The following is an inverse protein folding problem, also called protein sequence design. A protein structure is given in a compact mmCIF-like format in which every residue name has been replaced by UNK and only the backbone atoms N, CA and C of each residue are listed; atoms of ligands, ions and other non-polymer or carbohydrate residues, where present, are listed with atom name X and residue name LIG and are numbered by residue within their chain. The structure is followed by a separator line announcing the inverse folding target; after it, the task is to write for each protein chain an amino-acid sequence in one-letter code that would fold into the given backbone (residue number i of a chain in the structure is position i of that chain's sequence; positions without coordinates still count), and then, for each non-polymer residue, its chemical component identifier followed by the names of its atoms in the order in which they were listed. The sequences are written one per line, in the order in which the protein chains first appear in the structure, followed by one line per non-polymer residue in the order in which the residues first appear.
data_IF_921033431137
#
_entry.id   IF_921033431137
#
_cell.length_a   1.000
_cell.length_b   1.000
_cell.length_c   1.000
_cell.angle_alpha   90.00
_cell.angle_beta   90.00
_cell.angle_gamma   90.00
#
_symmetry.space_group_name_H-M   'P 1'
#
loop_
_entity.id
_entity.type
_entity.pdbx_description
1 polymer ?
#
# COMPACT_ATOMS: atom_id res chain seq x y z
N UNK A 1 -0.89 -23.30 14.58
CA UNK A 1 -0.17 -24.14 14.68
C UNK A 1 0.81 -24.96 13.72
N UNK A 2 -0.36 -25.12 12.91
CA UNK A 2 0.40 -26.09 10.93
C UNK A 2 0.92 -24.80 10.12
N UNK A 3 0.08 -23.44 10.37
CA UNK A 3 1.30 -22.70 9.83
C UNK A 3 2.50 -22.18 10.07
N UNK A 4 2.69 -22.29 11.41
CA UNK A 4 3.83 -22.31 11.99
C UNK A 4 5.26 -23.19 11.65
N UNK A 5 4.73 -24.49 12.24
CA UNK A 5 5.35 -25.81 11.48
C UNK A 5 5.88 -25.12 9.76
N UNK A 6 4.86 -25.13 9.09
CA UNK A 6 5.04 -25.35 7.77
C UNK A 6 5.99 -23.87 7.48
N UNK A 7 6.10 -22.74 8.19
CA UNK A 7 7.06 -21.84 7.57
C UNK A 7 8.21 -22.13 8.24
N UNK A 8 8.77 -22.84 9.83
CA UNK A 8 9.59 -23.45 10.22
C UNK A 8 10.14 -24.34 9.15
N UNK A 9 9.46 -25.27 8.48
CA UNK A 9 10.00 -25.98 7.07
C UNK A 9 10.35 -25.44 6.41
N UNK A 10 9.59 -24.56 6.26
CA UNK A 10 10.44 -23.90 4.71
C UNK A 10 11.53 -22.94 4.69
N UNK A 11 11.75 -22.73 6.39
CA UNK A 11 13.12 -21.65 5.88
C UNK A 11 14.17 -22.83 6.83
N UNK A 12 14.02 -24.43 7.04
CA UNK A 12 14.80 -25.12 7.15
C UNK A 12 15.55 -25.69 5.50
N UNK A 13 14.27 -25.91 5.04
CA UNK A 13 14.39 -26.46 3.22
C UNK A 13 15.05 -25.28 2.57
N UNK A 14 15.35 -23.90 2.69
CA UNK A 14 15.75 -22.72 2.33
C UNK A 14 17.35 -22.75 2.59
N UNK A 15 17.33 -23.00 4.06
CA UNK A 15 19.18 -23.20 4.40
C UNK A 15 19.72 -24.61 3.75
N UNK A 16 19.11 -26.20 3.43
CA UNK A 16 19.86 -26.98 2.99
C UNK A 16 20.07 -26.71 0.97
N UNK A 17 19.01 -26.33 0.48
CA UNK A 17 19.20 -25.85 -1.17
C UNK A 17 19.93 -24.58 -1.57
N UNK A 18 20.61 -23.84 -0.35
CA UNK A 18 20.86 -22.53 -1.29
C UNK A 18 20.37 -22.30 -2.37
N UNK A 19 19.52 -22.19 -2.51
CA UNK A 19 18.45 -21.74 -3.88
C UNK A 19 17.95 -20.27 -3.34
N UNK A 20 18.34 -19.40 -4.28
CA UNK A 20 17.52 -17.90 -4.63
C UNK A 20 16.14 -18.33 -4.66
N UNK A 21 15.73 -18.95 -5.15
CA UNK A 21 14.54 -19.61 -5.92
C UNK A 21 13.34 -19.61 -4.76
N UNK A 22 13.10 -19.91 -3.78
CA UNK A 22 12.26 -19.72 -2.60
C UNK A 22 12.58 -18.43 -2.06
N UNK A 23 11.65 -17.80 -2.65
CA UNK A 23 11.89 -16.10 -2.35
C UNK A 23 10.26 -16.00 -1.78
N UNK A 24 9.99 -16.68 -0.63
CA UNK A 24 8.84 -16.20 0.43
C UNK A 24 8.93 -15.29 0.93
N UNK A 25 9.67 -14.15 0.66
CA UNK A 25 10.75 -13.60 1.74
C UNK A 25 9.79 -11.50 1.78
N UNK A 26 9.66 -11.66 0.89
CA UNK A 26 8.92 -9.77 0.70
C UNK A 26 7.75 -9.63 0.22
N UNK A 27 6.46 -10.10 0.71
CA UNK A 27 5.47 -9.18 0.57
C UNK A 27 5.91 -7.98 -0.15
N UNK A 28 5.22 -8.23 -1.20
CA UNK A 28 5.10 -6.50 -2.35
C UNK A 28 3.83 -6.63 -2.18
N UNK A 29 3.97 -4.52 -1.67
CA UNK A 29 2.50 -3.98 -1.61
C UNK A 29 2.44 -2.64 -2.75
N UNK A 30 1.05 -2.25 -3.20
CA UNK A 30 1.39 -1.42 -4.09
C UNK A 30 0.30 -0.36 -3.81
N UNK A 31 0.94 0.90 -3.43
CA UNK A 31 -0.09 2.24 -3.02
C UNK A 31 0.18 3.22 -3.84
N UNK A 32 -1.48 3.98 -4.07
CA UNK A 32 -1.45 5.30 -4.27
C UNK A 32 -1.57 6.22 -3.94
N UNK A 33 -0.76 7.47 -3.86
CA UNK A 33 -0.74 8.33 -3.26
C UNK A 33 -1.78 9.24 -4.46
N UNK A 34 -3.33 9.14 -4.36
CA UNK A 34 -4.07 10.21 -4.74
C UNK A 34 -4.48 11.92 -4.12
N UNK A 35 -4.23 12.37 -5.20
CA UNK A 35 -4.16 14.09 -5.08
C UNK A 35 -4.76 14.50 -5.74
N UNK A 36 -6.15 15.38 -4.95
CA UNK A 36 -7.29 15.63 -5.74
C UNK A 36 -6.86 17.57 -4.94
N UNK A 37 -6.65 18.54 -5.68
CA UNK A 37 -6.90 19.85 -5.07
C UNK A 37 -6.11 20.45 -4.23
N UNK A 38 -4.85 19.73 -4.20
CA UNK A 38 -3.63 19.54 -2.88
C UNK A 38 -4.10 19.49 -2.10
N UNK A 39 -4.76 18.03 -1.99
CA UNK A 39 -5.33 17.45 -1.00
C UNK A 39 -4.79 16.06 -1.51
N UNK A 40 -4.81 14.87 -0.29
CA UNK A 40 -4.15 13.34 -0.63
C UNK A 40 -5.14 12.87 0.10
N UNK A 41 -5.46 11.92 -0.42
CA UNK A 41 -6.67 10.95 -0.27
C UNK A 41 -6.06 9.97 0.60
N UNK A 42 -6.86 9.95 2.20
CA UNK A 42 -6.31 8.38 3.08
C UNK A 42 -7.21 7.94 3.29
N UNK A 43 -7.43 6.47 4.09
CA UNK A 43 -8.08 5.48 4.29
C UNK A 43 -7.61 5.43 5.63
N UNK A 44 -8.92 5.37 6.36
CA UNK A 44 -8.60 4.52 7.82
C UNK A 44 -8.68 3.59 8.07
N UNK A 45 -8.13 2.38 8.96
CA UNK A 45 -8.21 1.31 9.51
C UNK A 45 -9.02 0.69 10.62
N UNK A 46 -9.60 -0.48 10.79
CA UNK A 46 -9.96 -0.65 12.28
C UNK A 46 -9.04 -0.05 13.70
N UNK A 47 -7.27 -0.38 13.26
CA UNK A 47 -6.26 0.41 14.72
C UNK A 47 -6.66 1.61 14.82
N UNK A 48 -7.39 2.87 14.19
CA UNK A 48 -7.19 3.80 13.95
C UNK A 48 -6.43 4.65 13.33
N UNK A 49 -5.61 4.22 12.33
CA UNK A 49 -4.19 3.95 11.25
C UNK A 49 -4.10 4.71 10.04
N UNK A 50 -4.13 5.82 9.72
CA UNK A 50 -4.30 5.66 8.19
C UNK A 50 -3.12 5.32 7.31
N UNK A 51 -3.96 5.63 6.03
CA UNK A 51 -2.70 4.43 5.17
C UNK A 51 -3.32 5.01 3.64
N UNK A 52 -2.61 4.95 2.67
CA UNK A 52 -2.82 5.11 1.32
C UNK A 52 -4.03 3.60 0.94
N UNK A 53 -4.66 4.55 -0.59
CA UNK A 53 -5.03 3.37 -0.58
C UNK A 53 -4.62 2.00 -1.79
N UNK A 54 -4.58 1.02 -1.51
CA UNK A 54 -3.73 0.03 -2.45
C UNK A 54 -3.26 -1.09 -1.24
N UNK A 55 -3.00 -2.42 -2.04
CA UNK A 55 -2.62 -3.68 -1.33
C UNK A 55 -1.80 -4.38 -1.95
N UNK A 56 -1.67 -5.73 -2.26
CA UNK A 56 -0.95 -6.64 -2.51
C UNK A 56 -0.92 -7.42 -3.77
N UNK A 57 -0.25 -7.40 -4.24
CA UNK A 57 0.00 -7.93 -5.73
C UNK A 57 -0.26 -9.43 -5.92
N UNK A 58 -0.95 -9.75 -6.65
CA UNK A 58 -1.38 -11.09 -7.44
C UNK A 58 -0.74 -11.31 -8.07
N UNK A 59 -0.61 -13.23 -8.09
CA UNK A 59 0.14 -13.56 -8.79
C UNK A 59 -0.05 -13.62 -10.04
N UNK A 60 0.80 -13.69 -11.07
CA UNK A 60 0.73 -12.90 -12.14
C UNK A 60 -0.20 -11.82 -13.26
N UNK A 61 -0.33 -10.75 -11.72
CA UNK A 61 -0.86 -9.52 -12.02
C UNK A 61 0.54 -8.67 -11.86
N UNK A 62 -0.13 -7.54 -12.69
CA UNK A 62 1.00 -6.48 -13.25
C UNK A 62 0.69 -5.22 -12.51
N UNK A 63 1.97 -4.15 -11.54
CA UNK A 63 1.79 -3.70 -10.76
C UNK A 63 1.20 -2.25 -10.70
N UNK A 64 0.54 -1.41 -12.31
CA UNK A 64 -0.15 -1.01 -12.81
C UNK A 64 -1.48 -1.46 -12.19
N UNK A 65 -2.27 -2.76 -12.71
CA UNK A 65 -3.21 -3.27 -12.57
C UNK A 65 -3.12 -3.72 -11.33
N UNK A 66 -2.66 -3.99 -10.56
CA UNK A 66 -2.80 -4.08 -9.10
C UNK A 66 -3.29 -2.85 -8.31
N UNK A 67 -2.70 -1.96 -8.72
CA UNK A 67 -3.13 -0.52 -8.00
C UNK A 67 -4.40 -0.05 -8.69
N UNK A 68 -5.13 -0.22 -9.81
CA UNK A 68 -6.26 0.19 -10.14
C UNK A 68 -7.28 -0.88 -9.80
N UNK A 69 -6.75 -2.07 -9.51
CA UNK A 69 -7.81 -3.02 -8.82
C UNK A 69 -8.16 -2.54 -7.37
N UNK A 70 -6.72 -2.62 -6.79
CA UNK A 70 -7.26 -2.27 -5.35
C UNK A 70 -7.78 -0.60 -4.66
N UNK A 71 -7.35 -0.20 -5.54
CA UNK A 71 -7.86 1.32 -5.44
C UNK A 71 -9.18 1.31 -5.74
N UNK A 72 -10.21 0.41 -6.55
CA UNK A 72 -11.67 0.65 -7.07
C UNK A 72 -11.65 -0.20 -6.37
N UNK A 73 -11.51 -1.57 -5.42
CA UNK A 73 -12.34 -1.94 -4.32
C UNK A 73 -12.40 -1.22 -3.52
N UNK A 74 -11.37 -0.24 -3.07
CA UNK A 74 -11.55 -0.14 -1.34
C UNK A 74 -12.48 1.26 -1.71
N UNK A 75 -12.09 2.03 -2.50
CA UNK A 75 -12.80 3.48 -2.85
C UNK A 75 -13.83 3.71 -4.18
N UNK A 76 -13.89 2.93 -4.41
CA UNK A 76 -15.17 3.13 -6.08
C UNK A 76 -14.10 3.98 -6.56
N UNK A 77 -12.88 4.33 -6.72
CA UNK A 77 -12.48 5.32 -7.94
C UNK A 77 -11.99 5.05 -8.54
N UNK A 78 -11.65 5.71 -9.70
CA UNK A 78 -11.33 5.11 -10.82
C UNK A 78 -9.84 6.24 -10.93
N UNK A 79 -8.65 6.07 -11.49
CA UNK A 79 -7.22 7.11 -11.01
C UNK A 79 -6.52 6.98 -12.23
N UNK A 80 -6.00 7.90 -12.77
CA UNK A 80 -5.19 8.01 -14.01
C UNK A 80 -3.91 9.38 -13.59
N UNK A 81 -3.24 9.32 -14.61
CA UNK A 81 -2.06 10.32 -14.19
C UNK A 81 -0.73 9.23 -13.58
N UNK A 82 -1.00 8.09 -13.50
CA UNK A 82 0.37 7.32 -12.59
C UNK A 82 1.69 7.52 -12.85
N UNK A 83 1.81 7.99 -11.67
CA UNK A 83 3.54 8.34 -11.71
C UNK A 83 4.44 7.35 -10.76
N UNK A 84 5.33 6.71 -11.31
CA UNK A 84 6.10 5.80 -10.41
C UNK A 84 6.73 6.47 -9.21
N UNK A 85 7.08 6.21 -7.72
CA UNK A 85 8.10 6.74 -7.56
C UNK A 85 8.62 6.44 -6.83
N UNK A 86 9.96 6.47 -6.13
CA UNK A 86 10.78 5.54 -5.54
C UNK A 86 10.06 4.06 -4.81
N UNK A 87 10.79 2.97 -4.93
CA UNK A 87 10.19 1.97 -4.60
C UNK A 87 10.61 1.51 -2.89
N UNK A 88 10.59 1.72 -1.64
CA UNK A 88 10.90 1.54 -0.57
C UNK A 88 10.77 0.26 0.04
N UNK A 89 11.62 -0.18 0.65
CA UNK A 89 11.92 -1.70 1.67
C UNK A 89 11.48 -0.91 2.96
N UNK A 90 10.53 -1.51 3.53
CA UNK A 90 9.86 -1.28 5.09
C UNK A 90 10.05 -2.43 5.70
N UNK A 91 9.99 -1.77 6.90
CA UNK A 91 9.95 -2.87 8.07
C UNK A 91 8.29 -2.71 9.01
N UNK A 92 7.47 -3.65 8.94
CA UNK A 92 5.81 -3.74 9.58
C UNK A 92 6.18 -4.72 10.30
N UNK A 93 6.03 -4.64 11.80
CA UNK A 93 6.14 -5.77 13.07
C UNK A 93 7.06 -6.96 13.07
N UNK A 94 8.00 -6.45 12.07
CA UNK A 94 9.32 -7.43 12.19
C UNK A 94 9.36 -8.17 10.45
N UNK A 95 8.62 -7.90 9.75
CA UNK A 95 7.92 -8.29 8.50
C UNK A 95 8.79 -6.94 7.62
N UNK A 96 10.08 -7.60 6.67
CA UNK A 96 10.38 -6.71 5.53
C UNK A 96 8.87 -6.98 4.65
N UNK A 97 8.76 -5.22 4.00
CA UNK A 97 7.87 -5.51 3.18
C UNK A 97 8.56 -4.09 1.41
N UNK A 98 8.46 -4.73 0.67
CA UNK A 98 8.86 -3.62 -0.70
C UNK A 98 7.06 -3.03 -0.80
N UNK A 99 7.40 -1.83 -0.46
CA UNK A 99 5.89 -0.93 -1.19
C UNK A 99 6.66 0.32 -2.38
N UNK A 100 5.63 -0.18 -3.35
CA UNK A 100 5.86 0.78 -4.70
C UNK A 100 4.77 1.97 -4.01
N UNK A 101 4.99 2.68 -4.71
CA UNK A 101 4.59 4.06 -4.35
C UNK A 101 4.00 4.43 -5.75
N UNK A 102 3.26 5.21 -6.17
CA UNK A 102 2.20 5.91 -7.46
C UNK A 102 1.64 7.23 -6.90
N UNK A 103 2.40 8.18 -7.29
CA UNK A 103 0.95 9.08 -7.30
C UNK A 103 0.40 9.53 -8.31
N UNK A 104 -1.00 9.69 -8.26
CA UNK A 104 -2.19 9.56 -9.07
C UNK A 104 -3.14 10.61 -9.05
N UNK A 105 -4.70 10.74 -9.74
CA UNK A 105 -4.93 11.87 -10.06
C UNK A 105 -6.62 10.96 -9.99
N UNK A 106 -7.69 11.55 -9.37
CA UNK A 106 -8.68 10.60 -9.38
C UNK A 106 -9.67 11.18 -11.43
N UNK A 107 -9.78 9.98 -11.58
CA UNK A 107 -10.31 9.95 -12.94
C UNK A 107 -11.48 10.57 -13.56
N UNK A 108 -12.56 10.55 -12.76
CA UNK A 108 -13.60 11.01 -12.87
C UNK A 108 -14.86 11.51 -11.37
N UNK A 109 -15.27 12.16 -11.23
CA UNK A 109 -15.90 12.49 -10.64
C UNK A 109 -17.36 11.37 -9.99
N UNK A 110 -16.72 10.68 -8.99
CA UNK A 110 -17.03 9.29 -8.97
C UNK A 110 -17.67 8.72 -7.28
N UNK A 111 -18.62 9.03 -6.73
CA UNK A 111 -19.05 9.03 -5.35
C UNK A 111 -18.35 8.04 -4.35
N UNK A 112 -17.46 8.05 -3.09
CA UNK A 112 -16.15 6.94 -2.79
C UNK A 112 -17.29 6.30 -2.02
N UNK A 113 -17.08 4.98 -2.41
CA UNK A 113 -17.76 3.68 -1.12
C UNK A 113 -16.19 2.96 -0.96
N UNK A 114 -16.26 2.79 1.07
CA UNK A 114 -15.70 2.36 0.98
C UNK A 114 -15.93 0.90 1.07
N UNK A 115 -14.75 -0.31 0.79
CA UNK A 115 -15.13 -1.21 1.39
C UNK A 115 -15.46 -1.81 2.75
N UNK A 116 -15.19 -3.04 3.00
CA UNK A 116 -15.41 -3.31 4.55
C UNK A 116 -14.16 -3.41 5.60
N UNK A 117 -12.63 -3.16 4.98
CA UNK A 117 -11.72 -3.51 5.53
C UNK A 117 -10.89 -1.47 6.03
N UNK A 118 -11.89 -0.70 5.83
CA UNK A 118 -12.00 0.84 6.01
C UNK A 118 -12.77 1.15 6.95
N UNK A 119 -13.10 2.49 7.79
CA UNK A 119 -13.29 2.54 8.80
C UNK A 119 -14.02 4.14 8.37
N UNK A 120 -12.89 4.93 7.90
CA UNK A 120 -13.48 6.47 7.37
C UNK A 120 -12.29 6.45 6.34
N UNK A 121 -12.62 7.35 5.39
CA UNK A 121 -11.67 8.57 4.23
C UNK A 121 -11.97 9.72 4.85
N UNK A 122 -10.48 10.59 4.58
CA UNK A 122 -10.53 11.54 4.28
C UNK A 122 -9.21 12.61 2.90
N UNK A 123 -9.79 13.35 2.77
CA UNK A 123 -8.83 14.11 2.09
C UNK A 123 -8.37 15.61 2.78
N UNK A 124 -6.61 15.13 3.21
CA UNK A 124 -5.99 15.67 3.97
C UNK A 124 -4.79 16.63 2.95
N UNK A 125 -4.87 17.76 3.51
CA UNK A 125 -3.59 19.27 3.34
C UNK A 125 -2.07 18.51 3.74
N UNK A 126 -1.48 18.33 2.97
CA UNK A 126 -0.25 18.52 3.33
C UNK A 126 0.00 18.88 4.94
N UNK A 127 -0.62 19.98 5.55
CA UNK A 127 -0.24 20.55 6.59
C UNK A 127 -0.61 19.50 8.06
N UNK A 128 -1.55 19.01 7.35
CA UNK A 128 -2.15 18.30 8.44
C UNK A 128 -1.96 16.51 8.64
N UNK A 129 -0.91 16.16 7.54
CA UNK A 129 -0.56 14.88 7.13
C UNK A 129 0.26 14.51 8.96
N UNK A 130 1.11 15.25 8.89
CA UNK A 130 1.87 15.20 9.91
C UNK A 130 1.73 14.77 11.13
N UNK A 131 0.09 15.38 11.98
CA UNK A 131 -0.60 15.00 12.86
C UNK A 131 -1.24 13.51 12.90
N UNK A 132 -1.47 13.18 11.78
CA UNK A 132 -2.08 11.79 11.35
C UNK A 132 -1.49 11.10 12.03
N UNK A 133 -2.24 9.93 12.75
CA UNK A 133 -1.63 8.21 13.11
C UNK A 133 -1.47 7.88 11.77
N UNK A 134 -0.21 8.09 11.28
CA UNK A 134 0.45 7.33 10.12
C UNK A 134 1.36 7.06 9.87
N UNK A 135 2.29 6.04 9.28
CA UNK A 135 3.70 5.82 9.40
C UNK A 135 4.50 6.85 8.76
N UNK A 136 5.53 7.28 9.47
CA UNK A 136 6.62 8.67 9.13
C UNK A 136 7.07 8.75 7.87
N UNK A 137 7.10 7.48 7.25
CA UNK A 137 7.86 7.53 5.91
C UNK A 137 6.92 8.13 5.00
N UNK A 138 5.61 7.39 5.25
CA UNK A 138 4.38 7.88 4.26
C UNK A 138 4.21 9.82 4.41
N UNK A 139 4.57 10.24 5.61
CA UNK A 139 4.32 11.70 5.69
C UNK A 139 5.63 12.44 5.16
N UNK A 140 6.86 12.04 5.34
CA UNK A 140 8.11 12.01 4.69
C UNK A 140 8.11 12.40 2.77
N UNK A 141 7.13 11.05 2.59
CA UNK A 141 7.38 11.32 0.99
C UNK A 141 5.99 12.55 0.84
N UNK A 142 4.87 13.00 1.57
CA UNK A 142 3.94 14.00 0.91
C UNK A 142 4.64 15.05 1.27
N UNK A 143 5.56 15.56 2.02
CA UNK A 143 6.14 16.61 2.05
C UNK A 143 7.05 17.14 0.61
N UNK A 144 7.33 15.73 -0.11
CA UNK A 144 8.53 16.17 -1.33
C UNK A 144 7.29 16.82 -2.32
N UNK A 145 6.23 15.90 -2.36
CA UNK A 145 5.24 15.54 -3.19
C UNK A 145 4.21 17.00 -3.72
N UNK A 146 4.14 17.62 -2.66
CA UNK A 146 2.87 18.53 -2.74
C UNK A 146 3.90 19.93 -2.29
#
# INVERSE_FOLDING_TARGET
MLKTVFRILINLLSRVFKTDNISLKFPVSIKAIIIDDNRVLCLKNERDEWDFPGGKIKINEDIEDCLLREVKEETNLNIKNLKSLKPMNLKFNGVQVIVFLFSAEISCDSPIILSYEHTDYSFFLKSEIKDLNMPQYYKNIIVTLI
#
